data_IF_354512469090
#
_entry.id   IF_354512469090
#
_cell.length_a   1.000
_cell.length_b   1.000
_cell.length_c   1.000
_cell.angle_alpha   90.00
_cell.angle_beta   90.00
_cell.angle_gamma   90.00
#
_symmetry.space_group_name_H-M   'P 1'
#
loop_
_entity.id
_entity.type
_entity.pdbx_description
1 polymer ?
#
# COMPACT_ATOMS: atom_id res chain seq x y z
N UNK A 1 -8.92 -4.79 -12.40
CA UNK A 1 -7.93 -3.10 -12.09
C UNK A 1 -7.34 -2.49 -13.05
N UNK A 2 -6.87 -3.23 -13.84
CA UNK A 2 -6.53 -2.12 -14.98
C UNK A 2 -7.54 -1.32 -15.54
N UNK A 3 -8.75 -1.63 -15.70
CA UNK A 3 -9.82 -0.76 -16.40
C UNK A 3 -10.17 0.00 -15.31
N UNK A 4 -10.18 -0.04 -14.01
CA UNK A 4 -9.99 1.19 -12.78
C UNK A 4 -9.23 1.87 -13.10
N UNK A 5 -8.31 1.73 -13.19
CA UNK A 5 -6.46 2.22 -13.25
C UNK A 5 -6.69 3.08 -14.68
N UNK A 6 -6.94 2.79 -15.90
CA UNK A 6 -7.53 3.72 -16.89
C UNK A 6 -8.64 4.45 -16.54
N UNK A 7 -9.54 4.42 -15.85
CA UNK A 7 -11.04 5.13 -15.78
C UNK A 7 -10.69 6.07 -15.23
N UNK A 8 -9.43 6.22 -14.34
CA UNK A 8 -8.45 7.43 -13.32
C UNK A 8 -7.66 8.19 -14.11
N UNK A 9 -7.18 7.60 -14.85
CA UNK A 9 -5.73 8.28 -15.46
C UNK A 9 -6.76 9.13 -16.52
N UNK A 10 -8.21 8.32 -17.41
CA UNK A 10 -8.53 9.10 -18.51
C UNK A 10 -9.60 10.43 -17.77
N UNK A 11 -9.81 10.37 -16.67
CA UNK A 11 -10.23 11.56 -15.82
C UNK A 11 -9.44 12.92 -15.61
N UNK A 12 -8.14 12.40 -15.59
CA UNK A 12 -7.26 13.20 -14.81
C UNK A 12 -6.32 14.10 -15.66
N UNK A 13 -6.57 13.24 -17.11
CA UNK A 13 -5.93 14.00 -18.53
C UNK A 13 -6.28 15.19 -18.59
N UNK A 14 -7.92 15.64 -17.86
CA UNK A 14 -8.27 17.07 -18.55
C UNK A 14 -7.40 18.05 -17.63
N UNK A 15 -6.76 18.12 -16.65
CA UNK A 15 -5.90 18.85 -15.91
C UNK A 15 -4.54 19.34 -16.34
N UNK A 16 -3.66 20.51 -16.09
CA UNK A 16 -2.40 20.78 -16.29
C UNK A 16 -1.16 20.60 -15.47
N UNK A 17 -1.79 19.99 -14.14
CA UNK A 17 -0.76 20.15 -13.04
C UNK A 17 -0.58 18.29 -13.06
N UNK A 18 1.06 18.07 -12.97
CA UNK A 18 1.56 17.13 -13.03
C UNK A 18 0.70 15.99 -11.61
N UNK A 19 0.48 14.93 -11.92
CA UNK A 19 -0.46 13.76 -10.80
C UNK A 19 0.23 12.54 -10.72
N UNK A 20 0.25 11.79 -9.78
CA UNK A 20 0.40 10.48 -9.38
C UNK A 20 -0.79 9.71 -8.38
N UNK A 21 -1.38 8.58 -9.59
CA UNK A 21 -2.19 7.93 -9.19
C UNK A 21 -2.09 6.68 -8.07
N UNK A 22 -2.29 6.52 -7.17
CA UNK A 22 -2.52 6.12 -6.12
C UNK A 22 -3.37 4.97 -5.65
N UNK A 23 -3.69 3.74 -6.37
CA UNK A 23 -4.84 2.76 -6.03
C UNK A 23 -4.69 1.60 -5.31
N UNK A 24 -4.66 1.48 -4.18
CA UNK A 24 -4.50 0.14 -3.60
C UNK A 24 -5.54 -1.09 -4.01
N UNK A 25 -4.59 -1.91 -4.47
CA UNK A 25 -6.11 -3.29 -4.51
C UNK A 25 -6.19 -3.38 -3.48
N UNK A 26 -7.74 -3.21 -3.50
CA UNK A 26 -8.86 -3.95 -2.48
C UNK A 26 -8.58 -2.79 -1.57
N UNK A 27 -7.76 -2.72 -0.71
CA UNK A 27 -7.50 -1.85 0.34
C UNK A 27 -6.22 -1.56 0.77
N UNK A 28 -5.80 -0.21 1.93
CA UNK A 28 -4.77 0.58 2.00
C UNK A 28 -3.78 -0.14 2.75
N UNK A 29 -4.53 -1.20 3.78
CA UNK A 29 -4.08 -2.00 4.38
C UNK A 29 -3.07 -3.09 3.56
N UNK A 30 -3.38 -3.36 2.22
CA UNK A 30 -2.54 -4.09 1.70
C UNK A 30 -1.46 -3.63 1.31
N UNK A 31 -1.07 -2.46 0.99
CA UNK A 31 0.29 -1.83 1.14
C UNK A 31 1.01 -1.65 2.48
N UNK A 32 0.23 -1.08 3.62
CA UNK A 32 0.45 -1.21 4.93
C UNK A 32 1.36 -3.00 5.25
N UNK A 33 0.66 -4.07 4.81
CA UNK A 33 1.44 -5.32 4.73
C UNK A 33 2.20 -5.54 3.78
N UNK A 34 2.56 -4.82 3.16
CA UNK A 34 3.57 -4.83 1.80
C UNK A 34 5.23 -4.92 2.93
N UNK A 35 5.70 -4.51 3.82
CA UNK A 35 6.96 -4.82 4.80
C UNK A 35 7.08 -5.50 6.12
N UNK A 36 7.19 -6.76 5.97
CA UNK A 36 7.00 -7.37 7.61
C UNK A 36 7.68 -6.36 8.23
N UNK A 37 8.84 -6.12 7.91
CA UNK A 37 10.10 -5.68 9.18
C UNK A 37 9.73 -4.08 9.90
N UNK A 38 8.75 -3.53 8.74
CA UNK A 38 8.24 -1.98 8.83
C UNK A 38 7.50 -2.67 10.06
N UNK A 39 6.37 -3.74 10.06
CA UNK A 39 5.33 -3.80 10.70
C UNK A 39 6.35 -4.22 12.23
N UNK A 40 6.53 -5.19 12.17
CA UNK A 40 7.88 -5.40 13.49
C UNK A 40 8.25 -4.58 14.24
N UNK A 41 8.75 -3.41 13.82
CA UNK A 41 9.16 -2.22 14.34
C UNK A 41 8.43 -1.43 14.76
N UNK A 42 7.06 -1.80 14.37
CA UNK A 42 5.78 -0.63 14.36
C UNK A 42 5.16 -1.45 15.86
N UNK A 43 5.02 -2.61 15.81
CA UNK A 43 4.38 -3.79 16.40
C UNK A 43 5.35 -3.94 17.90
N UNK A 44 6.64 -3.64 17.83
CA UNK A 44 7.65 -4.17 18.61
C UNK A 44 8.15 -5.84 19.04
N UNK A 45 7.34 -6.37 18.38
CA UNK A 45 7.58 -8.30 17.67
C UNK A 45 7.34 -8.27 16.41
N UNK A 46 8.10 -10.08 16.38
CA UNK A 46 7.62 -10.49 15.63
C UNK A 46 6.24 -10.77 15.11
N UNK A 47 6.31 -10.14 13.60
CA UNK A 47 4.49 -10.28 12.71
C UNK A 47 4.51 -11.53 11.74
N UNK A 48 3.73 -12.52 12.06
CA UNK A 48 3.24 -13.20 11.05
C UNK A 48 2.50 -13.17 9.85
N UNK A 49 2.60 -12.99 8.07
CA UNK A 49 2.00 -12.02 7.39
C UNK A 49 1.22 -13.68 6.77
N UNK A 50 0.06 -13.87 6.31
CA UNK A 50 -0.62 -14.99 4.99
C UNK A 50 0.90 -14.78 3.95
N UNK A 51 0.95 -15.98 3.24
CA UNK A 51 2.25 -16.25 2.71
C UNK A 51 1.39 -15.84 1.40
N UNK A 52 2.68 -15.28 0.17
CA UNK A 52 1.78 -14.29 -1.17
C UNK A 52 2.12 -13.10 -1.01
N UNK A 53 0.84 -12.14 -2.13
CA UNK A 53 1.18 -11.14 -2.10
C UNK A 53 -0.14 -10.37 -1.23
N UNK A 54 0.46 -9.52 -0.58
CA UNK A 54 -0.43 -8.62 0.39
C UNK A 54 -1.85 -8.04 -0.32
N UNK A 55 -1.45 -7.44 -2.15
CA UNK A 55 -2.57 -6.80 -2.61
C UNK A 55 -3.36 -8.01 -3.01
N UNK A 56 -3.36 -9.17 -3.16
CA UNK A 56 -4.46 -10.21 -3.09
C UNK A 56 -5.09 -11.01 -1.93
N UNK A 57 -4.98 -10.38 -0.77
CA UNK A 57 -5.13 -11.25 -0.06
C UNK A 57 -7.36 -10.53 0.04
N UNK A 58 -7.80 -11.51 0.62
CA UNK A 58 -8.85 -11.72 0.94
C UNK A 58 -9.55 -12.37 2.20
N UNK A 59 -10.60 -12.52 2.62
CA UNK A 59 -11.76 -13.07 3.51
C UNK A 59 -12.86 -12.66 3.48
N UNK A 60 -13.37 -13.68 4.65
CA UNK A 60 -14.87 -12.89 5.11
C UNK A 60 -14.59 -11.21 6.02
N UNK A 61 -15.67 -10.91 6.05
CA UNK A 61 -15.36 -9.06 6.32
C UNK A 61 -15.85 -9.03 7.85
N UNK A 62 -16.61 -10.35 7.96
CA UNK A 62 -17.26 -10.70 9.43
C UNK A 62 -16.41 -11.82 10.24
N UNK A 63 -15.28 -12.37 9.85
CA UNK A 63 -14.51 -13.24 10.46
C UNK A 63 -13.20 -12.33 10.57
N UNK A 64 -12.81 -12.39 11.78
CA UNK A 64 -11.74 -11.79 12.51
C UNK A 64 -10.45 -12.53 12.23
N UNK A 65 -10.44 -13.71 11.96
CA UNK A 65 -9.38 -14.95 11.71
C UNK A 65 -9.08 -14.91 10.09
N UNK A 66 -10.46 -14.39 9.20
CA UNK A 66 -9.97 -14.78 7.98
C UNK A 66 -8.92 -13.53 7.33
N UNK A 67 -8.44 -13.98 5.92
CA UNK A 67 -7.34 -13.26 5.08
C UNK A 67 -8.09 -11.84 4.81
N UNK A 68 -9.11 -11.13 5.60
CA UNK A 68 -9.52 -10.37 4.78
C UNK A 68 -8.37 -9.27 4.89
N UNK A 69 -7.83 -8.19 4.38
CA UNK A 69 -6.16 -7.61 4.86
C UNK A 69 -6.42 -6.63 5.76
N UNK A 70 -7.25 -6.06 6.40
CA UNK A 70 -8.07 -5.19 7.79
C UNK A 70 -7.37 -6.09 9.11
N UNK A 71 -8.11 -7.71 8.72
CA UNK A 71 -7.82 -8.27 9.64
C UNK A 71 -6.17 -8.83 10.14
N UNK A 72 -5.81 -8.88 8.51
CA UNK A 72 -4.52 -9.27 8.84
C UNK A 72 -3.91 -8.06 9.66
N UNK A 73 -4.24 -7.07 9.30
CA UNK A 73 -3.21 -5.95 9.45
C UNK A 73 -3.64 -5.84 11.15
N UNK A 74 -4.61 -6.40 11.93
CA UNK A 74 -5.03 -6.09 13.21
C UNK A 74 -4.23 -6.78 13.96
N UNK A 75 -4.06 -7.95 13.14
CA UNK A 75 -3.54 -9.26 14.43
C UNK A 75 -1.68 -9.41 14.40
N UNK A 76 -1.35 -8.67 12.97
CA UNK A 76 -0.35 -8.07 12.82
C UNK A 76 0.42 -7.16 13.86
N UNK A 77 -0.16 -6.10 14.19
CA UNK A 77 -0.36 -4.99 15.44
C UNK A 77 -0.65 -5.27 17.32
N UNK A 78 -1.54 -6.49 16.91
CA UNK A 78 -2.69 -6.34 18.58
C UNK A 78 -3.57 -5.46 18.63
N UNK A 79 -3.59 -4.87 17.87
CA UNK A 79 -4.60 -3.12 17.74
C UNK A 79 -5.29 -3.39 16.46
N UNK A 80 -6.17 -2.27 16.80
CA UNK A 80 -6.86 -1.55 15.43
C UNK A 80 -6.06 -0.37 14.48
N UNK A 81 -5.57 -0.95 13.73
CA UNK A 81 -4.65 0.50 13.06
C UNK A 81 -5.67 1.84 13.06
N UNK A 82 -4.66 2.66 13.17
CA UNK A 82 -5.62 4.30 12.90
C UNK A 82 -4.53 4.92 12.20
N UNK A 83 -4.41 6.20 11.33
CA UNK A 83 -4.20 7.20 10.81
C UNK A 83 -2.86 7.29 11.53
N UNK A 84 -2.27 7.61 12.65
CA UNK A 84 -0.83 7.23 13.79
C UNK A 84 -0.41 6.32 13.21
N UNK A 85 -0.99 4.82 13.56
CA UNK A 85 -0.13 3.92 12.98
C UNK A 85 0.32 3.68 11.42
N UNK A 86 -0.61 3.79 10.60
CA UNK A 86 -0.12 4.22 9.40
C UNK A 86 1.09 4.91 8.58
N UNK A 87 1.41 6.00 9.68
CA UNK A 87 2.22 7.13 9.42
C UNK A 87 3.58 6.47 10.09
N UNK A 88 3.47 5.44 11.25
CA UNK A 88 4.68 4.71 11.65
C UNK A 88 5.14 3.65 10.66
N UNK A 89 4.03 3.25 10.40
CA UNK A 89 4.40 1.82 9.06
C UNK A 89 5.08 2.51 7.69
N UNK A 90 4.31 3.64 7.25
CA UNK A 90 4.86 4.26 6.16
C UNK A 90 6.09 4.96 6.17
N UNK A 91 6.67 5.34 7.95
CA UNK A 91 8.04 5.64 7.96
C UNK A 91 9.05 4.77 8.10
N UNK A 92 8.57 3.43 8.61
CA UNK A 92 9.60 2.60 8.85
C UNK A 92 9.82 1.78 7.96
N UNK A 93 8.59 1.60 6.31
CA UNK A 93 8.79 0.70 5.30
C UNK A 93 9.94 1.25 4.31
N UNK A 94 10.45 0.32 3.80
CA UNK A 94 11.00 0.02 2.65
C UNK A 94 10.19 0.32 1.25
N UNK A 95 10.18 1.32 0.61
CA UNK A 95 9.52 1.05 -0.56
C UNK A 95 9.52 0.40 -1.79
N UNK A 96 10.43 -0.34 -2.20
CA UNK A 96 10.96 -0.88 -2.93
C UNK A 96 10.38 -2.74 -2.53
N UNK A 97 10.59 -3.08 -1.27
CA UNK A 97 9.85 -4.00 -0.27
C UNK A 97 8.39 -4.02 -0.56
N UNK A 98 8.21 -3.23 -0.37
CA UNK A 98 6.48 -2.83 -0.48
C UNK A 98 6.51 -3.28 -1.99
N UNK A 99 6.76 -2.58 -3.04
CA UNK A 99 6.78 -2.53 -4.51
C UNK A 99 6.94 -4.13 -4.93
N UNK A 100 7.66 -4.92 -4.47
CA UNK A 100 8.27 -6.11 -4.76
C UNK A 100 7.06 -6.86 -4.03
N UNK A 101 6.36 -6.74 -2.94
CA UNK A 101 5.37 -7.66 -2.96
C UNK A 101 3.79 -7.35 -3.35
N UNK A 102 3.97 -5.94 -3.75
CA UNK A 102 2.35 -5.47 -4.36
C UNK A 102 2.87 -4.74 -5.63
N UNK A 103 3.15 -5.84 -6.53
CA UNK A 103 3.52 -5.25 -8.07
C UNK A 103 2.11 -5.01 -8.61
N UNK A 104 1.07 -5.14 -8.62
CA UNK A 104 0.11 -4.83 -9.23
C UNK A 104 -0.55 -3.65 -9.28
N UNK A 105 -0.39 -3.14 -7.65
CA UNK A 105 -0.72 -1.90 -7.26
C UNK A 105 0.20 -0.68 -6.80
N UNK A 106 0.97 -1.20 -5.66
CA UNK A 106 2.01 0.04 -5.39
C UNK A 106 3.24 -0.05 -6.47
N UNK A 107 3.27 -1.03 -7.18
CA UNK A 107 4.94 -0.88 -7.87
C UNK A 107 4.52 0.83 -9.38
N UNK A 108 3.57 0.35 -9.43
CA UNK A 108 3.47 1.21 -10.99
C UNK A 108 2.92 2.62 -10.27
N UNK A 109 2.58 3.30 -8.70
CA UNK A 109 2.06 4.24 -8.14
C UNK A 109 3.43 4.54 -7.65
N UNK A 110 4.59 3.80 -7.08
CA UNK A 110 6.13 4.66 -6.65
C UNK A 110 6.40 4.37 -7.83
N UNK A 111 6.48 3.62 -8.92
CA UNK A 111 7.20 4.37 -10.25
C UNK A 111 7.28 6.19 -10.99
N UNK A 112 5.63 6.03 -11.01
CA UNK A 112 4.88 6.99 -11.52
C UNK A 112 5.39 8.34 -10.26
N UNK A 113 5.44 8.17 -8.63
CA UNK A 113 5.70 8.95 -7.80
C UNK A 113 7.21 9.55 -8.47
N UNK A 114 7.90 8.35 -8.55
CA UNK A 114 9.58 9.32 -8.91
C UNK A 114 10.22 9.49 -10.05
N UNK A 115 9.37 9.07 -11.42
CA UNK A 115 8.97 10.07 -12.58
C UNK A 115 8.61 11.54 -12.10
N UNK A 116 7.26 11.74 -11.48
CA UNK A 116 7.27 12.92 -11.16
C UNK A 116 7.62 14.15 -10.53
N UNK A 117 8.58 13.21 -9.24
CA UNK A 117 9.20 13.84 -8.50
C UNK A 117 10.52 14.11 -9.16
N UNK A 118 11.14 13.61 -10.17
CA UNK A 118 11.90 14.01 -10.62
C UNK A 118 11.97 15.15 -11.65
N UNK A 119 10.92 15.15 -12.25
CA UNK A 119 10.34 16.00 -13.12
C UNK A 119 10.30 17.87 -12.27
N UNK A 120 9.46 17.58 -11.35
CA UNK A 120 9.86 19.17 -10.13
C UNK A 120 10.54 19.45 -9.88
N UNK A 121 12.07 18.24 -9.60
CA UNK A 121 13.01 18.50 -8.99
C UNK A 121 14.10 19.61 -10.26
N UNK A 122 13.96 19.33 -11.63
CA UNK A 122 14.42 19.53 -12.08
C UNK A 122 13.63 21.00 -12.74
N UNK A 123 12.67 21.67 -12.38
CA UNK A 123 12.55 23.14 -12.63
C UNK A 123 13.60 24.02 -11.95
N UNK A 124 14.38 24.72 -12.39
CA UNK A 124 14.82 25.81 -12.04
C UNK A 124 14.25 27.29 -11.80
#
# INVERSE_FOLDING_TARGET
>A
WRAVHEAVENGLEQGSLPYVVGVPLRMVESWALGDADALEQVAGRSVSLPGGSPELLWGAKRDDGSNYPKHVLQRALDDEPNAEVFAQIASAADLDVIANRCPVSFAPFLNALRSTASICTTVP
#
